data_IF_299899973253
#
_entry.id   IF_299899973253
#
_cell.length_a   1.000
_cell.length_b   1.000
_cell.length_c   1.000
_cell.angle_alpha   90.00
_cell.angle_beta   90.00
_cell.angle_gamma   90.00
#
_symmetry.space_group_name_H-M   'P 1'
#
loop_
_entity.id
_entity.type
_entity.pdbx_description
1 polymer ?
#
# COMPACT_ATOMS: atom_id res chain seq x y z
N UNK A 1 -10.51 -18.78 -2.84
CA UNK A 1 -10.28 -19.54 -2.08
C UNK A 1 -9.16 -18.60 -1.47
N UNK A 2 -9.67 -18.21 -0.19
CA UNK A 2 -8.87 -17.51 0.72
C UNK A 2 -7.66 -18.38 1.31
N UNK A 3 -6.33 -18.53 1.25
CA UNK A 3 -5.24 -19.26 1.81
C UNK A 3 -5.42 -18.34 3.03
N UNK A 4 -5.73 -19.31 4.10
CA UNK A 4 -6.10 -19.10 6.11
C UNK A 4 -4.65 -19.59 6.64
N UNK A 5 -3.09 -19.17 6.30
CA UNK A 5 -2.34 -19.35 6.90
C UNK A 5 -0.94 -19.25 6.70
N UNK A 6 -0.35 -18.62 7.65
CA UNK A 6 0.85 -18.05 8.15
C UNK A 6 1.44 -19.17 7.21
N UNK A 7 2.54 -18.99 6.37
CA UNK A 7 3.18 -20.34 5.52
C UNK A 7 4.09 -21.12 6.79
N UNK A 8 4.02 -22.32 6.44
CA UNK A 8 4.74 -22.95 7.75
C UNK A 8 6.32 -22.88 8.30
N UNK A 9 7.07 -22.37 7.35
CA UNK A 9 7.59 -21.57 7.22
C UNK A 9 7.56 -19.90 7.56
N UNK A 10 7.53 -18.91 8.22
CA UNK A 10 6.62 -17.94 8.70
C UNK A 10 6.65 -16.53 7.36
N UNK A 11 6.86 -15.39 7.57
CA UNK A 11 7.10 -14.51 7.01
C UNK A 11 8.61 -14.62 6.66
N UNK A 12 9.05 -14.29 5.50
CA UNK A 12 10.41 -14.50 4.77
C UNK A 12 11.28 -12.91 3.51
N UNK A 13 12.02 -13.26 3.68
CA UNK A 13 12.62 -11.95 2.16
C UNK A 13 13.12 -10.85 3.46
N UNK A 14 13.65 -10.54 2.25
CA UNK A 14 14.32 -8.93 2.90
C UNK A 14 13.41 -7.74 3.39
N UNK A 15 13.32 -7.24 4.86
CA UNK A 15 12.91 -6.49 5.27
C UNK A 15 12.98 -4.45 4.98
N UNK A 16 12.00 -4.50 4.07
CA UNK A 16 11.80 -3.02 3.65
C UNK A 16 10.60 -2.24 3.80
N UNK A 17 10.84 -1.13 3.41
CA UNK A 17 9.88 0.04 3.65
C UNK A 17 8.76 0.08 2.50
N UNK A 18 7.79 -0.26 2.81
CA UNK A 18 6.82 0.10 2.01
C UNK A 18 5.65 1.33 2.42
N UNK A 19 5.59 2.74 1.51
CA UNK A 19 4.50 3.57 2.18
C UNK A 19 3.64 3.68 1.09
N UNK A 20 2.43 3.58 1.71
CA UNK A 20 1.04 3.61 1.13
C UNK A 20 0.30 5.10 1.35
N UNK A 21 0.21 5.91 0.70
CA UNK A 21 -0.13 7.42 0.61
C UNK A 21 -1.67 7.86 0.31
N UNK A 22 -2.41 8.67 0.81
CA UNK A 22 -2.93 9.78 0.07
C UNK A 22 -2.42 10.86 -0.54
N UNK A 23 -2.57 11.61 -2.03
CA UNK A 23 -2.73 12.20 -2.91
C UNK A 23 -3.45 13.31 -3.70
N UNK A 24 -4.85 12.70 -2.55
CA UNK A 24 -6.08 13.79 -2.74
C UNK A 24 -6.14 15.14 -2.19
N UNK A 25 -6.67 15.58 -2.58
CA UNK A 25 -6.78 17.13 -2.54
C UNK A 25 -7.01 17.04 -0.90
N UNK A 26 -7.41 16.38 0.15
CA UNK A 26 -8.01 16.54 1.57
C UNK A 26 -7.52 15.27 2.08
N UNK A 27 -5.67 15.17 1.72
CA UNK A 27 -4.63 13.88 2.27
C UNK A 27 -4.31 14.55 4.10
N UNK A 28 -4.30 15.58 4.31
CA UNK A 28 -4.39 15.87 5.67
C UNK A 28 -5.18 15.94 6.36
N UNK A 29 -6.92 16.09 5.90
CA UNK A 29 -7.92 15.83 6.81
C UNK A 29 -8.73 14.69 6.54
N UNK A 30 -8.74 13.76 5.45
CA UNK A 30 -9.30 12.43 5.26
C UNK A 30 -8.57 11.78 5.57
N UNK A 31 -9.03 10.90 6.86
CA UNK A 31 -8.13 9.47 6.97
C UNK A 31 -8.94 8.27 6.79
N UNK A 32 -8.43 7.52 5.60
CA UNK A 32 -8.81 6.55 5.10
C UNK A 32 -8.38 5.25 5.87
N UNK A 33 -7.70 5.45 7.27
CA UNK A 33 -7.42 4.17 7.95
C UNK A 33 -8.14 4.05 9.18
N UNK A 34 -7.65 2.93 10.00
CA UNK A 34 -6.42 1.82 9.54
C UNK A 34 -6.37 1.27 8.31
N UNK A 35 -4.91 0.87 7.98
CA UNK A 35 -4.67 0.21 6.69
C UNK A 35 -4.40 -1.22 6.93
N UNK A 36 -4.97 -1.76 6.72
CA UNK A 36 -4.79 -3.49 6.90
C UNK A 36 -3.80 -3.93 5.94
N UNK A 37 -2.71 -4.72 6.49
CA UNK A 37 -1.46 -5.34 5.45
C UNK A 37 -1.70 -6.85 6.19
N UNK A 38 -2.26 -7.70 5.15
CA UNK A 38 -2.42 -8.99 5.38
C UNK A 38 -1.57 -10.08 5.01
N UNK A 39 -0.83 -10.60 5.24
CA UNK A 39 0.01 -11.68 4.70
C UNK A 39 0.30 -12.84 5.35
N UNK A 40 0.18 -14.21 4.80
CA UNK A 40 0.25 -15.11 5.83
C UNK A 40 -0.34 -15.12 6.97
N UNK A 41 -1.56 -15.38 7.08
CA UNK A 41 -2.47 -15.65 8.25
C UNK A 41 -2.10 -14.33 9.65
N UNK A 42 -1.18 -13.49 9.17
CA UNK A 42 -1.14 -12.39 10.11
C UNK A 42 -1.43 -10.71 9.54
N UNK A 43 -2.20 -10.00 10.16
CA UNK A 43 -2.70 -8.97 9.72
C UNK A 43 -1.63 -7.82 10.45
N UNK A 44 -1.11 -6.94 9.80
CA UNK A 44 -1.00 -5.98 10.34
C UNK A 44 -1.30 -4.38 10.14
N UNK A 45 -1.47 -3.50 11.00
CA UNK A 45 -2.77 -2.83 11.65
C UNK A 45 -2.04 -1.10 11.32
N UNK A 46 -1.98 -0.78 10.05
CA UNK A 46 -1.33 0.58 9.68
C UNK A 46 -2.09 2.06 10.40
N UNK A 47 -1.34 2.70 11.21
CA UNK A 47 -1.95 4.31 11.76
C UNK A 47 -1.16 5.22 10.19
N UNK A 48 -2.37 6.44 10.43
CA UNK A 48 -1.50 7.87 9.97
C UNK A 48 -0.07 8.03 10.70
N UNK A 49 0.79 8.74 10.32
CA UNK A 49 1.62 9.43 11.22
C UNK A 49 1.20 10.77 12.27
N UNK A 50 1.60 10.89 13.21
CA UNK A 50 0.98 11.91 13.82
C UNK A 50 0.99 13.18 13.28
N UNK A 51 -0.01 13.82 13.63
CA UNK A 51 0.11 15.80 13.15
C UNK A 51 1.30 16.64 14.18
N UNK A 52 2.31 16.92 12.98
CA UNK A 52 2.94 17.55 13.64
C UNK A 52 2.93 19.47 13.74
N UNK A 53 1.80 19.53 13.30
CA UNK A 53 1.28 20.98 14.01
C UNK A 53 1.37 21.60 15.19
N UNK A 54 2.03 22.87 15.03
CA UNK A 54 1.77 23.40 16.36
C UNK A 54 0.47 24.16 16.48
N UNK A 55 -0.62 23.43 17.03
CA UNK A 55 -1.94 24.08 17.26
C UNK A 55 -2.54 23.87 18.52
N UNK A 56 -2.81 25.11 18.77
CA UNK A 56 -3.33 25.14 20.75
C UNK A 56 -4.78 24.23 20.23
N UNK A 57 -4.92 23.07 21.03
CA UNK A 57 -6.22 22.48 21.46
C UNK A 57 -6.73 21.56 20.32
N UNK A 58 -6.20 20.68 19.82
CA UNK A 58 -7.24 19.54 19.00
C UNK A 58 -7.48 21.04 17.58
N UNK A 59 -6.85 21.74 17.13
CA UNK A 59 -7.62 22.98 16.26
C UNK A 59 -6.97 22.84 15.06
N UNK A 60 -6.20 22.15 14.26
CA UNK A 60 -6.01 21.52 13.44
C UNK A 60 -5.82 20.10 12.49
N UNK A 61 -5.82 19.08 13.77
CA UNK A 61 -6.07 17.37 13.56
C UNK A 61 -5.63 17.41 12.35
N UNK A 62 -4.34 18.00 11.44
CA UNK A 62 -4.05 17.40 10.11
C UNK A 62 -3.28 16.68 10.21
N UNK A 63 -3.36 15.01 9.61
CA UNK A 63 -2.49 13.84 9.89
C UNK A 63 -2.46 13.83 8.10
N UNK A 64 -1.08 13.43 7.99
CA UNK A 64 -0.64 12.89 6.51
C UNK A 64 -1.35 11.94 6.23
N UNK A 65 -1.69 11.41 5.07
CA UNK A 65 -2.57 10.28 4.77
C UNK A 65 -1.80 8.95 4.37
N UNK A 66 -0.66 9.01 5.05
CA UNK A 66 0.37 8.18 4.64
C UNK A 66 0.68 6.79 5.98
N UNK A 67 0.98 5.90 5.38
CA UNK A 67 1.11 4.50 5.89
C UNK A 67 2.19 4.16 5.63
N UNK A 68 3.47 3.69 7.09
CA UNK A 68 4.52 3.18 6.93
C UNK A 68 4.52 1.68 7.23
N UNK A 69 4.86 0.70 6.49
CA UNK A 69 4.70 -0.22 6.74
C UNK A 69 6.27 -0.94 6.02
N UNK A 70 6.69 -1.96 7.27
CA UNK A 70 7.89 -2.69 6.77
C UNK A 70 7.28 -4.50 6.82
N UNK A 71 7.30 -4.42 5.04
CA UNK A 71 7.48 -5.84 4.51
C UNK A 71 8.07 -6.64 3.73
N UNK A 72 8.52 -7.89 4.07
CA UNK A 72 9.13 -8.76 2.84
C UNK A 72 9.16 -8.55 1.92
N UNK A 73 10.66 -8.60 1.19
CA UNK A 73 10.29 -8.25 -0.27
C UNK A 73 10.10 -9.85 -0.95
N UNK A 74 9.82 -9.92 -2.32
CA UNK A 74 9.30 -11.42 -2.41
C UNK A 74 7.81 -11.97 -2.41
N UNK A 75 7.18 -11.21 -1.87
CA UNK A 75 5.74 -11.86 -1.15
C UNK A 75 4.19 -11.06 -1.35
N UNK A 76 3.32 -11.71 -1.15
CA UNK A 76 2.24 -10.94 -1.42
C UNK A 76 1.43 -11.02 -0.51
N UNK A 77 1.12 -9.52 -0.05
CA UNK A 77 0.06 -8.76 0.67
C UNK A 77 -1.37 -7.99 -0.07
N UNK A 78 -2.26 -8.40 0.87
CA UNK A 78 -3.86 -8.15 0.41
C UNK A 78 -3.87 -6.48 1.27
N UNK A 79 -3.90 -5.78 1.21
CA UNK A 79 -4.59 -4.07 1.15
C UNK A 79 -5.87 -4.10 1.47
N UNK A 80 -6.30 -4.15 2.62
CA UNK A 80 -7.87 -3.21 3.29
C UNK A 80 -7.45 -2.04 3.81
N UNK A 81 -8.31 -0.92 3.27
CA UNK A 81 -8.84 0.10 3.76
C UNK A 81 -9.96 0.41 5.07
N UNK A 82 -10.24 0.42 5.99
CA UNK A 82 -11.31 1.15 7.00
C UNK A 82 -12.60 1.90 6.19
N UNK A 83 -11.62 2.68 5.85
CA UNK A 83 -12.28 3.97 4.78
C UNK A 83 -12.31 3.58 4.01
N UNK A 84 -13.24 5.03 2.97
CA UNK A 84 -12.83 4.91 1.55
C UNK A 84 -11.50 5.48 1.41
N UNK A 85 -10.98 4.70 0.07
CA UNK A 85 -9.51 4.35 -0.41
C UNK A 85 -9.32 5.74 -0.95
N UNK A 86 -7.98 6.60 -1.10
CA UNK A 86 -8.10 7.35 -1.83
C UNK A 86 -8.46 7.40 -3.49
N UNK A 87 -8.78 8.59 -4.15
CA UNK A 87 -8.95 8.47 -5.61
C UNK A 87 -7.20 8.74 -6.36
N UNK A 88 -6.80 9.31 -5.83
CA UNK A 88 -5.31 9.36 -6.01
C UNK A 88 -3.93 8.72 -4.99
N UNK A 89 -3.93 7.16 -5.57
CA UNK A 89 -3.51 6.42 -4.42
C UNK A 89 -1.98 6.23 -4.44
N UNK A 90 -0.57 7.02 -4.00
CA UNK A 90 0.49 6.53 -4.09
C UNK A 90 1.02 5.17 -3.65
N UNK A 91 1.26 4.34 -4.22
CA UNK A 91 2.29 3.65 -3.52
C UNK A 91 3.77 3.78 -3.70
N UNK A 92 4.94 3.17 -3.16
CA UNK A 92 6.29 3.48 -3.72
C UNK A 92 7.00 2.41 -2.55
N UNK A 93 8.48 2.27 -2.67
CA UNK A 93 9.17 1.47 -2.15
C UNK A 93 10.49 1.75 -2.66
N UNK A 94 10.71 3.09 -1.36
CA UNK A 94 11.51 4.45 -1.47
C UNK A 94 13.38 4.07 -0.93
N UNK A 95 13.26 2.69 -0.37
CA UNK A 95 14.53 2.46 -0.09
C UNK A 95 14.66 0.90 -0.37
N UNK A 96 14.46 0.29 -1.12
CA UNK A 96 14.32 -0.94 -1.75
C UNK A 96 15.24 -1.44 -2.96
N UNK A 97 16.04 -2.45 -3.42
CA UNK A 97 16.70 -2.40 -4.67
C UNK A 97 15.99 -3.09 -5.65
N UNK A 98 16.40 -2.15 -6.76
CA UNK A 98 15.51 -2.11 -8.09
C UNK A 98 15.09 -4.01 -8.44
N UNK A 99 16.05 -4.71 -7.66
CA UNK A 99 15.53 -6.42 -8.15
C UNK A 99 14.32 -6.49 -6.86
N UNK A 100 14.14 -5.61 -5.94
CA UNK A 100 13.26 -6.35 -5.26
C UNK A 100 11.64 -5.79 -5.25
N UNK A 101 11.22 -6.67 -5.04
CA UNK A 101 9.68 -6.83 -5.60
C UNK A 101 8.62 -7.11 -4.43
N UNK A 102 7.21 -6.48 -4.64
CA UNK A 102 6.07 -7.22 -3.67
C UNK A 102 4.67 -6.94 -4.26
N UNK A 103 4.22 -7.75 -4.29
CA UNK A 103 2.97 -7.99 -4.86
C UNK A 103 1.21 -7.31 -3.81
N UNK A 104 1.01 -5.98 -4.31
CA UNK A 104 -0.11 -5.48 -3.54
C UNK A 104 -1.84 -6.03 -4.07
N UNK A 105 -2.54 -7.11 -3.21
CA UNK A 105 -3.78 -6.76 -3.67
C UNK A 105 -4.80 -5.77 -2.75
N UNK A 106 -5.03 -5.07 -3.80
CA UNK A 106 -5.85 -3.62 -3.02
C UNK A 106 -7.57 -4.22 -3.28
N UNK A 107 -7.87 -4.06 -2.17
CA UNK A 107 -9.26 -4.12 -2.14
C UNK A 107 -10.21 -2.52 -2.54
N UNK A 108 -10.67 -2.65 -3.14
CA UNK A 108 -11.70 -1.60 -2.90
C UNK A 108 -13.28 -1.42 -2.97
N UNK A 109 -13.92 -0.76 -2.30
CA UNK A 109 -15.39 -1.02 -2.02
C UNK A 109 -16.47 -0.03 -3.47
N UNK A 110 -15.84 0.28 -4.48
CA UNK A 110 -16.40 0.37 -5.06
C UNK A 110 -16.11 0.19 -6.78
N UNK A 111 -17.24 -0.09 -7.18
CA UNK A 111 -16.87 -0.40 -8.73
C UNK A 111 -16.69 0.21 -9.88
N UNK A 112 -15.64 1.69 -9.49
CA UNK A 112 -15.37 2.71 -10.32
C UNK A 112 -13.78 2.09 -11.17
N UNK A 113 -13.61 2.27 -12.13
CA UNK A 113 -12.29 2.20 -12.77
C UNK A 113 -11.25 2.61 -12.31
N UNK A 114 -10.11 1.86 -12.05
CA UNK A 114 -8.98 2.42 -11.82
C UNK A 114 -7.88 2.28 -12.62
N UNK A 115 -6.79 3.14 -12.65
CA UNK A 115 -6.03 2.83 -13.57
C UNK A 115 -4.67 3.35 -12.70
N UNK A 116 -3.48 2.68 -13.61
CA UNK A 116 -1.97 2.33 -12.89
C UNK A 116 -1.34 3.86 -13.34
N UNK A 117 -0.20 4.06 -12.92
CA UNK A 117 -0.04 5.12 -13.50
C UNK A 117 1.89 5.22 -12.83
N UNK A 118 2.81 5.29 -14.08
CA UNK A 118 4.45 5.02 -13.52
C UNK A 118 4.75 6.36 -14.27
N UNK A 119 5.61 7.26 -13.09
CA UNK A 119 6.25 8.15 -13.78
C UNK A 119 7.15 7.88 -14.97
N UNK A 120 7.49 9.38 -15.99
CA UNK A 120 7.83 9.31 -17.24
C UNK A 120 6.97 8.09 -18.57
N UNK A 121 6.19 6.98 -17.77
CA UNK A 121 5.42 6.25 -18.65
C UNK A 121 4.55 6.19 -19.10
N UNK A 122 3.59 6.90 -17.82
CA UNK A 122 2.38 7.23 -18.12
C UNK A 122 1.55 6.32 -17.31
N UNK A 123 -0.10 6.40 -18.26
CA UNK A 123 -1.02 5.30 -18.06
C UNK A 123 -0.58 4.16 -18.19
N UNK A 124 -0.72 2.93 -17.86
CA UNK A 124 -0.60 1.54 -18.11
C UNK A 124 -1.74 1.30 -18.19
N UNK A 125 -1.33 -0.04 -19.47
CA UNK A 125 -2.72 -0.52 -19.66
C UNK A 125 -2.96 -2.26 -19.02
N UNK A 126 -3.93 -2.76 -18.72
CA UNK A 126 -4.42 -3.60 -17.70
C UNK A 126 -3.47 -4.80 -18.29
N UNK A 127 -3.04 -5.66 -17.22
CA UNK A 127 -2.06 -7.01 -17.04
C UNK A 127 -3.13 -8.20 -17.64
N UNK A 128 -2.99 -8.94 -18.27
CA UNK A 128 -4.22 -10.07 -19.12
C UNK A 128 -3.81 -10.86 -18.12
N UNK A 129 -2.84 -10.88 -17.47
CA UNK A 129 -2.75 -12.41 -16.08
C UNK A 129 -2.93 -11.28 -14.84
N UNK A 130 -2.82 -12.33 -13.77
CA UNK A 130 -2.48 -11.91 -12.12
C UNK A 130 -0.89 -11.12 -12.21
N UNK A 131 -0.62 -10.15 -11.79
CA UNK A 131 0.84 -10.09 -11.32
C UNK A 131 1.06 -11.45 -10.54
N UNK A 132 2.54 -12.20 -10.47
CA UNK A 132 3.13 -13.00 -9.45
C UNK A 132 4.78 -12.37 -8.96
N UNK A 133 4.89 -12.22 -7.76
CA UNK A 133 6.20 -12.72 -7.50
C UNK A 133 6.79 -13.36 -8.10
N UNK A 134 8.31 -12.92 -8.42
CA UNK A 134 9.41 -13.44 -9.41
C UNK A 134 8.84 -13.66 -11.17
N UNK A 135 7.66 -13.46 -11.34
CA UNK A 135 7.32 -13.70 -12.93
C UNK A 135 8.29 -13.16 -14.21
N UNK A 136 9.16 -12.50 -13.93
CA UNK A 136 9.71 -11.66 -14.58
C UNK A 136 9.17 -10.66 -15.34
N UNK A 137 8.17 -10.10 -15.24
CA UNK A 137 7.88 -9.02 -16.02
C UNK A 137 7.87 -7.53 -15.17
N UNK A 138 8.28 -6.95 -16.34
CA UNK A 138 8.88 -5.65 -15.43
C UNK A 138 7.46 -4.83 -15.02
N UNK A 139 7.09 -4.73 -13.63
CA UNK A 139 6.61 -3.87 -12.90
C UNK A 139 6.17 -2.57 -12.67
N UNK A 140 7.15 -1.89 -13.40
CA UNK A 140 7.44 -0.81 -13.49
C UNK A 140 8.75 -0.15 -12.42
N UNK A 141 9.60 1.03 -13.27
CA UNK A 141 10.56 1.20 -12.26
C UNK A 141 10.77 2.58 -11.58
#
# INVERSE_FOLDING_TARGET
AAGTGVPADGLWGDPQLLVIESRDKDSEDRNFGPVLLETGGAVDLLTPCMDHGWCFGYTCQKRLSTYWATVASDQTFAVNTTGTPPRNMRLWFPYAEETSEVVLVINYFEVNRRYLWLEGVGRLSPATSSPAVGDGQPHGS
#
